data_IF_254036286947
#
_entry.id   IF_254036286947
#
_cell.length_a   1.000
_cell.length_b   1.000
_cell.length_c   1.000
_cell.angle_alpha   90.00
_cell.angle_beta   90.00
_cell.angle_gamma   90.00
#
_symmetry.space_group_name_H-M   'P 1'
#
loop_
_entity.id
_entity.type
_entity.pdbx_description
1 polymer ?
#
# COMPACT_ATOMS: atom_id res chain seq x y z
N UNK A 1 -14.03 -24.21 18.49
CA UNK A 1 -14.26 -24.31 20.15
C UNK A 1 -13.74 -22.69 20.14
N UNK A 2 -14.92 -21.46 20.94
CA UNK A 2 -14.86 -20.55 20.96
C UNK A 2 -13.46 -19.88 20.70
N UNK A 3 -14.23 -18.86 20.61
CA UNK A 3 -14.53 -17.21 20.97
C UNK A 3 -15.11 -15.97 20.00
N UNK A 4 -16.32 -15.71 20.57
CA UNK A 4 -17.28 -14.95 20.05
C UNK A 4 -16.93 -13.62 21.06
N UNK A 5 -16.10 -13.08 20.29
CA UNK A 5 -16.52 -11.27 20.71
C UNK A 5 -17.46 -10.38 20.13
N UNK A 6 -18.47 -10.47 20.42
CA UNK A 6 -19.65 -9.71 20.02
C UNK A 6 -20.01 -8.69 20.70
N UNK A 7 -19.09 -7.10 20.54
CA UNK A 7 -19.32 -6.04 20.87
C UNK A 7 -20.14 -5.11 20.36
N UNK A 8 -21.23 -4.02 20.75
CA UNK A 8 -22.09 -3.67 20.20
C UNK A 8 -21.83 -2.20 19.19
N UNK A 9 -22.61 -1.95 18.53
CA UNK A 9 -22.38 -0.87 17.55
C UNK A 9 -22.31 0.54 17.93
N UNK A 10 -21.41 1.37 18.01
CA UNK A 10 -20.75 2.50 18.14
C UNK A 10 -21.44 3.48 17.27
N UNK A 11 -22.88 4.14 17.36
CA UNK A 11 -23.23 4.84 17.05
C UNK A 11 -22.46 6.14 16.29
N UNK A 12 -21.67 6.57 15.04
CA UNK A 12 -21.36 7.89 15.16
C UNK A 12 -22.84 8.87 15.17
N UNK A 13 -21.88 9.68 15.62
CA UNK A 13 -23.19 11.09 15.79
C UNK A 13 -23.45 11.28 14.51
N UNK A 14 -24.74 11.31 13.78
CA UNK A 14 -25.27 11.81 12.41
C UNK A 14 -25.66 13.47 12.98
N UNK A 15 -24.59 14.51 12.72
CA UNK A 15 -24.97 15.85 12.52
C UNK A 15 -24.43 17.01 12.64
N UNK A 16 -23.14 16.80 12.08
CA UNK A 16 -22.85 18.11 11.71
C UNK A 16 -22.68 18.51 9.93
N UNK A 17 -23.66 19.72 9.88
CA UNK A 17 -24.02 20.12 8.38
C UNK A 17 -22.97 20.51 7.76
N UNK A 18 -22.20 20.45 7.11
CA UNK A 18 -20.96 20.89 6.04
C UNK A 18 -20.96 20.39 5.04
N UNK A 19 -21.45 20.98 4.21
CA UNK A 19 -21.95 21.41 2.48
C UNK A 19 -20.76 22.01 1.95
N UNK A 20 -19.36 21.84 1.97
CA UNK A 20 -18.53 22.37 1.62
C UNK A 20 -17.73 21.26 1.00
N UNK A 21 -17.51 20.78 -0.22
CA UNK A 21 -16.70 19.66 -1.09
C UNK A 21 -15.11 19.90 -0.20
N UNK A 22 -14.99 18.73 -0.12
CA UNK A 22 -13.66 18.40 0.15
C UNK A 22 -12.91 19.04 -1.47
N UNK A 23 -11.97 19.76 -0.91
CA UNK A 23 -10.76 20.43 -1.72
C UNK A 23 -10.31 18.77 -2.38
N UNK A 24 -10.12 18.83 -4.06
CA UNK A 24 -9.45 17.55 -4.40
C UNK A 24 -7.79 17.76 -3.68
N UNK A 25 -8.37 16.62 -2.91
CA UNK A 25 -6.92 16.52 -2.06
C UNK A 25 -5.77 15.47 -3.08
N UNK A 26 -5.29 16.76 -3.80
CA UNK A 26 -3.87 16.11 -4.66
C UNK A 26 -3.40 15.77 -3.70
N UNK A 27 -3.22 14.29 -4.11
CA UNK A 27 -2.20 13.23 -3.23
C UNK A 27 -1.04 13.55 -4.68
N UNK A 28 -0.29 14.50 -4.25
CA UNK A 28 0.73 14.80 -4.95
C UNK A 28 1.62 13.69 -5.20
N UNK A 29 1.64 13.10 -6.39
CA UNK A 29 2.64 11.95 -5.99
C UNK A 29 4.32 12.08 -5.11
N UNK A 30 4.09 10.91 -4.36
CA UNK A 30 5.50 11.17 -3.66
C UNK A 30 6.58 11.44 -4.66
N UNK A 31 6.50 11.69 -5.77
CA UNK A 31 7.52 12.32 -6.93
C UNK A 31 7.25 14.03 -6.95
N UNK A 32 6.34 14.83 -5.87
CA UNK A 32 5.77 16.29 -6.41
C UNK A 32 6.34 16.82 -5.82
N UNK A 33 6.51 16.45 -4.20
CA UNK A 33 6.37 17.18 -2.90
C UNK A 33 8.03 17.66 -3.00
N UNK A 34 8.23 18.76 -2.87
CA UNK A 34 9.48 19.06 -2.60
C UNK A 34 10.73 18.14 -1.90
N UNK A 35 10.32 17.88 -0.62
CA UNK A 35 10.94 16.23 -0.37
C UNK A 35 11.19 15.15 -0.91
N UNK A 36 10.17 14.67 -2.37
CA UNK A 36 10.40 13.61 -2.66
C UNK A 36 11.26 14.04 -4.07
N UNK A 37 11.34 15.39 -4.54
CA UNK A 37 12.05 16.16 -5.24
C UNK A 37 13.97 15.74 -4.89
N UNK A 38 14.11 16.28 -3.50
CA UNK A 38 15.15 15.92 -2.58
C UNK A 38 15.77 14.93 -2.90
N UNK A 39 14.72 14.03 -2.53
CA UNK A 39 14.86 12.24 -2.83
C UNK A 39 15.53 11.81 -3.90
N UNK A 40 14.94 11.71 -4.85
CA UNK A 40 15.29 11.80 -6.64
C UNK A 40 16.98 12.54 -6.75
N UNK A 41 17.06 13.49 -6.17
CA UNK A 41 18.22 14.14 -6.35
C UNK A 41 19.41 13.30 -5.57
N UNK A 42 19.04 13.31 -4.51
CA UNK A 42 19.75 12.20 -3.60
C UNK A 42 20.56 11.08 -4.36
N UNK A 43 18.98 10.06 -4.82
CA UNK A 43 19.29 8.84 -5.81
C UNK A 43 20.39 9.18 -6.81
N UNK A 44 20.37 10.31 -7.39
CA UNK A 44 20.73 10.79 -8.19
C UNK A 44 22.50 10.92 -7.86
N UNK A 45 22.69 10.98 -7.31
CA UNK A 45 23.59 11.82 -6.81
C UNK A 45 24.82 10.49 -6.04
N UNK A 46 23.48 9.54 -5.50
CA UNK A 46 24.36 8.40 -5.28
C UNK A 46 24.56 6.97 -5.94
N UNK A 47 24.32 7.25 -7.13
CA UNK A 47 23.70 6.88 -8.65
C UNK A 47 25.24 6.69 -9.09
N UNK A 48 26.01 8.12 -9.07
CA UNK A 48 27.13 8.87 -9.70
C UNK A 48 28.12 8.08 -8.31
N UNK A 49 27.70 8.03 -7.40
CA UNK A 49 29.19 7.16 -6.26
C UNK A 49 29.35 5.95 -6.56
N UNK A 50 28.83 5.07 -7.52
CA UNK A 50 29.09 4.14 -8.06
C UNK A 50 28.55 2.90 -7.23
N UNK A 51 27.53 3.09 -6.20
CA UNK A 51 26.44 2.36 -5.31
C UNK A 51 24.87 2.13 -6.27
N UNK A 52 24.94 2.88 -7.53
CA UNK A 52 23.90 2.35 -8.16
C UNK A 52 23.69 0.92 -8.58
N UNK A 53 24.46 -0.16 -8.20
CA UNK A 53 23.89 -1.73 -8.66
C UNK A 53 22.77 -2.36 -8.25
N UNK A 54 21.62 -3.14 -8.71
CA UNK A 54 20.52 -3.47 -8.05
C UNK A 54 21.14 -4.81 -8.64
N UNK A 55 20.49 -5.92 -7.64
CA UNK A 55 20.49 -7.51 -8.01
C UNK A 55 18.98 -7.11 -9.17
N UNK A 56 19.68 -7.98 -9.90
CA UNK A 56 18.48 -8.24 -11.05
C UNK A 56 18.18 -9.77 -11.17
N UNK A 57 16.80 -9.75 -11.16
CA UNK A 57 15.89 -11.43 -11.05
C UNK A 57 16.36 -12.15 -12.36
N UNK A 58 16.44 -13.06 -11.92
CA UNK A 58 17.21 -14.48 -12.46
C UNK A 58 17.81 -14.35 -13.92
N UNK A 59 17.95 -13.98 -15.10
CA UNK A 59 18.18 -14.22 -16.62
C UNK A 59 18.38 -12.61 -16.86
N UNK A 60 17.59 -11.95 -16.33
CA UNK A 60 17.84 -10.06 -16.52
C UNK A 60 18.98 -9.66 -16.77
N UNK A 61 19.96 -10.22 -15.46
CA UNK A 61 21.26 -9.69 -15.96
C UNK A 61 21.83 -10.22 -17.16
N UNK A 62 21.67 -11.19 -17.93
CA UNK A 62 21.90 -11.84 -18.76
C UNK A 62 21.16 -11.06 -20.34
N UNK A 63 20.32 -11.24 -20.59
CA UNK A 63 19.47 -10.17 -21.48
C UNK A 63 20.00 -9.03 -21.66
N UNK A 64 20.67 -8.23 -20.34
CA UNK A 64 20.52 -6.80 -20.86
C UNK A 64 21.79 -6.59 -19.45
N UNK A 65 22.74 -6.82 -19.96
CA UNK A 65 24.14 -6.23 -19.24
C UNK A 65 23.82 -4.84 -19.30
N UNK A 66 24.24 -4.38 -18.10
CA UNK A 66 24.38 -2.68 -17.59
C UNK A 66 23.00 -2.12 -17.09
N UNK A 67 21.74 -3.07 -17.21
CA UNK A 67 20.51 -2.41 -16.67
C UNK A 67 20.59 -2.51 -15.23
N UNK A 68 21.61 -2.66 -14.24
CA UNK A 68 21.77 -2.60 -12.93
C UNK A 68 21.96 -1.56 -12.09
N UNK A 69 22.63 -0.73 -13.63
CA UNK A 69 22.79 0.53 -13.32
C UNK A 69 21.79 1.90 -13.89
N UNK A 70 20.92 1.14 -14.40
CA UNK A 70 20.02 1.76 -15.37
C UNK A 70 18.96 2.64 -14.31
N UNK A 71 18.93 3.76 -14.09
CA UNK A 71 18.22 4.67 -13.34
C UNK A 71 16.24 3.37 -13.09
N UNK A 72 15.65 2.70 -14.56
CA UNK A 72 14.78 2.75 -14.50
C UNK A 72 14.16 1.11 -13.78
N UNK A 73 16.11 0.55 -13.28
CA UNK A 73 15.64 -0.99 -12.53
C UNK A 73 16.24 -0.47 -11.15
N UNK A 74 16.43 0.79 -10.81
CA UNK A 74 16.45 0.67 -9.08
C UNK A 74 14.99 0.75 -8.52
N UNK A 75 15.11 0.62 -7.31
CA UNK A 75 14.64 0.91 -6.40
C UNK A 75 13.74 2.43 -6.12
N UNK A 76 12.34 2.33 -6.30
CA UNK A 76 11.72 3.27 -5.98
C UNK A 76 12.16 3.54 -4.46
N UNK A 77 11.82 2.55 -3.49
CA UNK A 77 12.20 2.64 -2.56
C UNK A 77 13.28 2.24 -1.71
N UNK A 78 14.60 2.91 -2.32
CA UNK A 78 15.78 1.94 -1.83
C UNK A 78 16.36 2.65 -0.03
N UNK A 79 16.53 1.37 0.42
CA UNK A 79 17.37 1.59 1.57
C UNK A 79 18.32 2.43 1.84
N UNK A 80 18.25 3.35 2.58
CA UNK A 80 19.26 3.98 3.08
C UNK A 80 20.69 3.21 3.61
N UNK A 81 20.39 2.18 4.25
CA UNK A 81 22.14 1.05 4.20
C UNK A 81 22.15 0.07 2.75
N UNK A 82 23.56 0.37 2.37
CA UNK A 82 23.93 -0.49 1.55
C UNK A 82 23.99 -1.65 2.11
N UNK A 83 23.78 -3.04 1.36
CA UNK A 83 24.20 -4.61 1.77
C UNK A 83 24.83 -4.79 1.52
N UNK A 84 25.61 -6.16 1.31
CA UNK A 84 26.03 -6.87 0.70
C UNK A 84 25.61 -7.97 0.20
N UNK A 85 25.42 -8.26 -1.35
CA UNK A 85 24.68 -9.35 -2.13
C UNK A 85 25.34 -10.72 -1.51
N UNK A 86 24.31 -11.39 -1.13
CA UNK A 86 25.18 -12.83 -0.34
C UNK A 86 24.96 -14.11 -1.34
N UNK A 87 24.56 -13.60 -3.15
CA UNK A 87 24.98 -13.96 -4.03
C UNK A 87 26.15 -13.99 -4.75
N UNK A 88 26.54 -12.95 -5.28
CA UNK A 88 27.33 -12.14 -5.93
C UNK A 88 28.58 -11.45 -4.75
N UNK A 89 27.95 -11.46 -3.61
CA UNK A 89 29.22 -10.49 -2.97
C UNK A 89 29.73 -9.05 -3.23
N UNK A 90 28.68 -8.56 -4.11
CA UNK A 90 29.09 -7.45 -4.16
C UNK A 90 27.95 -6.41 -3.61
N UNK A 91 28.68 -4.71 -3.17
CA UNK A 91 27.61 -4.06 -1.95
C UNK A 91 26.72 -3.35 -2.79
N UNK A 92 25.62 -3.55 -2.82
CA UNK A 92 24.71 -2.62 -3.53
C UNK A 92 23.19 -2.50 -2.58
N UNK A 93 22.28 -1.23 -3.14
CA UNK A 93 20.95 -0.71 -2.61
C UNK A 93 20.37 -1.83 -2.69
N UNK A 94 19.49 -2.29 -1.60
CA UNK A 94 18.27 -3.13 -1.35
C UNK A 94 17.19 -2.61 -1.14
N UNK A 95 16.12 -2.78 -1.83
CA UNK A 95 14.93 -1.92 -1.03
C UNK A 95 14.46 -1.70 0.72
N UNK A 96 14.17 -1.04 0.49
CA UNK A 96 13.76 -0.67 2.06
C UNK A 96 12.74 -1.77 2.54
N UNK A 97 13.77 -1.91 4.18
CA UNK A 97 12.88 -3.20 5.01
C UNK A 97 11.45 -2.97 5.24
N UNK A 98 10.74 -3.94 5.50
CA UNK A 98 9.33 -4.28 5.21
C UNK A 98 9.15 -3.75 6.75
N UNK A 99 9.83 -4.05 7.68
CA UNK A 99 10.09 -3.51 9.17
C UNK A 99 9.80 -2.46 9.24
N UNK A 100 10.71 -1.60 8.16
CA UNK A 100 10.86 -0.30 8.59
C UNK A 100 9.62 0.89 8.74
N UNK A 101 8.96 -0.26 7.43
CA UNK A 101 7.70 0.72 7.12
C UNK A 101 6.73 0.15 8.04
N UNK A 102 6.20 -0.76 8.25
CA UNK A 102 5.97 -1.75 9.53
C UNK A 102 5.69 -0.63 10.63
N UNK A 103 6.66 -0.56 11.62
CA UNK A 103 7.37 0.15 12.69
C UNK A 103 6.72 1.93 12.76
N UNK A 104 7.21 2.14 10.95
CA UNK A 104 6.79 3.88 10.73
C UNK A 104 5.06 3.74 11.16
N UNK A 105 4.06 3.01 10.31
CA UNK A 105 2.87 3.18 10.33
C UNK A 105 2.27 2.52 12.29
N UNK A 106 2.87 1.95 12.38
CA UNK A 106 2.45 1.26 14.04
C UNK A 106 2.68 2.74 14.62
N UNK A 107 4.14 3.12 14.49
CA UNK A 107 4.06 4.66 15.23
C UNK A 107 3.24 5.79 14.51
N UNK A 108 3.00 5.58 13.75
CA UNK A 108 1.69 6.76 13.26
C UNK A 108 0.50 6.87 14.31
N UNK A 109 0.33 5.21 13.88
CA UNK A 109 -1.10 5.05 14.48
C UNK A 109 -1.37 5.61 16.17
N UNK A 110 -0.05 5.29 16.88
CA UNK A 110 -0.23 5.77 18.19
C UNK A 110 -0.27 7.37 18.11
N UNK A 111 0.68 8.04 17.71
CA UNK A 111 0.19 8.98 17.50
C UNK A 111 -0.90 9.70 17.68
N UNK A 112 -1.87 9.33 16.52
CA UNK A 112 -3.19 9.75 16.15
C UNK A 112 -4.33 9.26 17.18
N UNK A 113 -3.64 8.31 18.36
CA UNK A 113 -4.66 7.59 19.52
C UNK A 113 -6.04 6.42 18.61
N UNK A 114 -5.00 5.77 17.59
CA UNK A 114 -5.23 4.41 17.56
C UNK A 114 -5.18 3.44 18.16
N UNK A 115 -5.93 2.95 19.51
CA UNK A 115 -5.59 1.69 20.12
C UNK A 115 -5.91 0.35 19.42
N UNK A 116 -6.42 0.56 18.53
CA UNK A 116 -6.58 -0.98 17.27
C UNK A 116 -5.34 -1.34 16.90
N UNK A 117 -4.88 -2.68 16.80
CA UNK A 117 -3.35 -3.05 15.65
C UNK A 117 -3.74 -2.98 14.55
N UNK A 118 -2.85 -1.42 13.41
CA UNK A 118 -2.69 -1.09 12.69
C UNK A 118 -1.40 -1.48 11.91
N UNK A 119 -1.28 -1.92 10.85
CA UNK A 119 -0.34 -2.19 9.93
C UNK A 119 -0.44 -1.96 8.28
N UNK A 120 0.28 -2.39 8.02
CA UNK A 120 0.20 -2.27 6.26
C UNK A 120 -0.68 -3.26 5.43
N UNK A 121 -1.23 -4.28 6.13
CA UNK A 121 -2.41 -4.88 5.98
C UNK A 121 -3.54 -4.20 6.06
N UNK A 122 -3.91 -3.78 7.45
CA UNK A 122 -5.16 -3.31 7.86
C UNK A 122 -5.14 -2.07 6.93
N UNK A 123 -4.19 -1.22 6.04
CA UNK A 123 -4.33 -0.31 5.50
C UNK A 123 -5.09 -0.95 3.81
N UNK A 124 -4.37 -2.03 3.15
CA UNK A 124 -5.02 -2.96 2.31
C UNK A 124 -6.15 -3.18 2.37
N UNK A 125 -6.50 -3.61 3.30
CA UNK A 125 -8.24 -3.79 4.16
C UNK A 125 -8.51 -2.49 3.51
N UNK A 126 -8.78 -1.52 4.73
CA UNK A 126 -9.44 -0.30 4.23
C UNK A 126 -9.59 0.05 2.76
N UNK A 127 -8.52 0.23 2.11
CA UNK A 127 -8.51 0.43 0.59
C UNK A 127 -9.84 -0.69 0.12
N UNK A 128 -10.13 -1.95 0.15
CA UNK A 128 -10.85 -2.43 -0.37
C UNK A 128 -12.15 -2.82 0.24
N UNK A 129 -12.76 -2.35 1.60
CA UNK A 129 -13.52 -1.93 2.00
C UNK A 129 -14.50 -0.49 1.58
N UNK A 130 -13.14 0.60 1.12
CA UNK A 130 -13.75 1.95 0.67
C UNK A 130 -14.36 1.88 -0.65
N UNK A 131 -13.82 1.04 -1.78
CA UNK A 131 -13.53 0.52 -2.92
C UNK A 131 -15.22 0.11 -3.19
N UNK A 132 -14.89 -0.78 -2.13
CA UNK A 132 -16.83 -1.72 -2.55
C UNK A 132 -17.66 -0.46 -1.46
N UNK A 133 -17.38 -0.22 -0.45
CA UNK A 133 -18.27 1.13 -0.44
C UNK A 133 -18.78 1.77 -1.03
N UNK A 134 -17.97 2.31 -1.95
CA UNK A 134 -18.18 3.31 -3.27
C UNK A 134 -18.62 2.95 -4.30
N UNK A 135 -19.49 1.38 -4.18
CA UNK A 135 -19.93 0.64 -5.26
C UNK A 135 -18.95 -0.09 -6.35
N UNK A 136 -18.16 -0.02 -6.11
CA UNK A 136 -17.09 -0.89 -7.08
C UNK A 136 -17.63 -2.28 -7.15
N UNK A 137 -18.01 -2.93 -8.35
CA UNK A 137 -17.81 -4.42 -8.34
C UNK A 137 -16.49 -5.08 -8.04
N UNK A 138 -17.07 -6.35 -7.15
CA UNK A 138 -16.34 -7.22 -6.39
C UNK A 138 -14.90 -7.72 -7.45
N UNK A 139 -15.35 -7.78 -9.21
CA UNK A 139 -14.40 -8.57 -10.08
C UNK A 139 -13.57 -6.84 -10.32
N UNK A 140 -14.09 -5.71 -9.84
CA UNK A 140 -12.80 -4.67 -10.21
C UNK A 140 -12.07 -4.60 -9.28
N UNK A 141 -12.54 -4.47 -8.17
CA UNK A 141 -11.63 -4.78 -6.56
C UNK A 141 -10.74 -5.86 -6.57
N UNK A 142 -10.89 -6.97 -7.38
CA UNK A 142 -10.38 -8.39 -7.36
C UNK A 142 -8.91 -8.11 -7.92
N UNK A 143 -9.45 -7.37 -8.84
CA UNK A 143 -8.23 -7.04 -10.35
C UNK A 143 -7.13 -6.19 -9.67
N UNK A 144 -7.88 -5.19 -9.03
CA UNK A 144 -6.76 -4.46 -8.39
C UNK A 144 -5.83 -4.56 -6.90
N UNK A 145 -6.42 -5.54 -6.73
CA UNK A 145 -5.34 -6.34 -5.58
C UNK A 145 -4.77 -7.26 -5.97
N UNK A 146 -4.98 -7.49 -7.45
CA UNK A 146 -4.07 -8.89 -7.96
C UNK A 146 -4.71 -10.20 -7.36
N UNK A 147 -5.63 -10.07 -6.33
CA UNK A 147 -6.32 -11.66 -6.34
C UNK A 147 -6.67 -12.87 -7.13
N UNK A 148 -5.73 -13.54 -6.85
CA UNK A 148 -6.13 -14.97 -8.18
C UNK A 148 -7.61 -15.67 -7.89
N UNK A 149 -8.29 -15.35 -6.70
CA UNK A 149 -9.18 -16.04 -6.29
C UNK A 149 -10.06 -14.91 -5.56
N UNK A 150 -11.69 -14.92 -6.04
CA UNK A 150 -12.26 -14.04 -5.77
C UNK A 150 -13.15 -14.21 -4.20
N UNK A 151 -12.49 -15.57 -3.99
CA UNK A 151 -12.56 -15.68 -2.64
C UNK A 151 -12.58 -15.33 -1.34
N UNK A 152 -10.88 -14.81 -1.84
CA UNK A 152 -9.99 -13.86 -1.04
C UNK A 152 -10.52 -12.42 -1.12
N UNK A 153 -10.93 -11.78 -2.25
CA UNK A 153 -11.63 -10.61 -2.16
C UNK A 153 -12.92 -10.53 -1.18
N UNK A 154 -13.79 -11.60 -1.35
CA UNK A 154 -15.53 -11.93 -0.54
C UNK A 154 -14.78 -12.03 0.98
N UNK A 155 -13.93 -12.06 1.79
CA UNK A 155 -13.84 -11.40 2.97
C UNK A 155 -13.75 -10.02 3.22
N UNK A 156 -14.10 -9.10 2.22
CA UNK A 156 -14.23 -7.68 2.46
C UNK A 156 -16.00 -7.31 2.13
N UNK A 157 -16.63 -8.38 1.48
CA UNK A 157 -17.94 -8.03 1.16
C UNK A 157 -18.80 -8.44 3.02
N UNK A 158 -18.16 -9.03 3.30
CA UNK A 158 -18.79 -9.80 5.19
C UNK A 158 -18.25 -8.45 6.01
N UNK A 159 -17.38 -7.06 6.01
CA UNK A 159 -17.64 -6.34 6.86
C UNK A 159 -18.28 -5.32 6.13
N UNK A 160 -18.68 -5.47 5.13
CA UNK A 160 -20.00 -4.44 5.04
C UNK A 160 -21.25 -4.23 4.84
N UNK A 161 -21.70 -5.61 5.50
CA UNK A 161 -22.96 -5.99 5.88
C UNK A 161 -24.40 -5.01 5.86
N UNK A 162 -24.19 -4.49 4.40
CA UNK A 162 -25.20 -4.05 4.27
C UNK A 162 -26.15 -4.91 4.09
N UNK A 163 -27.05 -4.80 4.93
CA UNK A 163 -28.79 -5.63 5.24
C UNK A 163 -29.36 -6.32 3.72
N UNK A 164 -29.11 -7.22 3.44
CA UNK A 164 -29.68 -7.63 2.16
C UNK A 164 -29.19 -6.57 1.18
N UNK A 165 -29.06 -7.63 0.26
CA UNK A 165 -29.25 -6.57 -0.96
C UNK A 165 -30.56 -6.47 -1.14
N UNK A 166 -31.08 -4.98 -0.93
CA UNK A 166 -32.34 -4.95 -1.34
C UNK A 166 -32.31 -5.44 -2.95
N UNK A 167 -32.85 -6.39 -2.73
CA UNK A 167 -33.03 -7.25 -4.22
C UNK A 167 -34.85 -6.69 -4.08
N UNK A 168 -35.15 -5.89 -5.05
CA UNK A 168 -36.48 -4.99 -5.35
C UNK A 168 -36.78 -5.80 -6.05
N UNK A 169 -38.11 -6.94 -5.80
CA UNK A 169 -38.65 -7.63 -7.10
C UNK A 169 -38.73 -7.02 -8.39
N UNK A 170 -38.39 -7.65 -9.08
CA UNK A 170 -38.45 -7.86 -10.36
C UNK A 170 -40.26 -7.02 -10.58
N UNK A 171 -40.92 -7.49 -9.82
CA UNK A 171 -42.54 -7.45 -10.09
C UNK A 171 -43.11 -6.24 -9.03
N UNK A 172 -42.11 -4.95 -8.84
CA UNK A 172 -42.72 -3.84 -8.12
C UNK A 172 -42.19 -2.78 -9.08
#
# INVERSE_FOLDING_TARGET
TQNELFLPEAAFPETANCAQEPARANVASPVTSPQGRAEIEFLNTLLDRGFGSVALPYALARKYPNADRDWGWQYVFPSAIISRDKQDGVSRRFHMNTATLQKAVKQAAKVVGINKPVGPHTLRHSFATHLLQNGYDIRTVQELLRHKDVKTTMIYTHVLNRGGISVRSPLD
#
